data_IF_543942615069
#
_entry.id   IF_543942615069
#
_cell.length_a   1.000
_cell.length_b   1.000
_cell.length_c   1.000
_cell.angle_alpha   90.00
_cell.angle_beta   90.00
_cell.angle_gamma   90.00
#
_symmetry.space_group_name_H-M   'P 1'
#
loop_
_entity.id
_entity.type
_entity.pdbx_description
1 polymer ?
#
# COMPACT_ATOMS: atom_id res chain seq x y z
N UNK A 1 1.51 -16.73 -1.41
CA UNK A 1 2.25 -15.35 -1.77
C UNK A 1 0.97 -14.63 -2.52
N UNK A 2 0.96 -13.55 -1.92
CA UNK A 2 -0.16 -12.41 -2.02
C UNK A 2 0.44 -11.19 -2.67
N UNK A 3 0.96 -10.92 -3.72
CA UNK A 3 1.62 -9.58 -4.19
C UNK A 3 0.92 -8.04 -3.40
N UNK A 4 1.63 -7.08 -3.04
CA UNK A 4 0.62 -6.43 -2.51
C UNK A 4 1.08 -4.80 -2.68
N UNK A 5 0.79 -3.85 -3.41
CA UNK A 5 0.73 -2.55 -3.52
C UNK A 5 0.39 -1.99 -2.72
N UNK A 6 1.16 -0.80 -2.79
CA UNK A 6 0.97 0.28 -1.17
C UNK A 6 0.61 1.47 -1.90
N UNK A 7 0.01 2.37 -1.80
CA UNK A 7 -0.84 3.70 -2.25
C UNK A 7 -0.35 4.36 -0.91
N UNK A 8 0.13 5.15 -0.45
CA UNK A 8 0.44 6.65 0.98
C UNK A 8 -0.14 7.36 0.85
N UNK A 9 -0.60 7.99 1.24
CA UNK A 9 -1.07 9.64 1.73
C UNK A 9 0.03 10.59 1.50
N UNK A 10 0.10 11.81 1.07
CA UNK A 10 1.19 12.48 0.89
C UNK A 10 1.35 13.26 2.23
N UNK A 11 0.18 13.37 2.95
CA UNK A 11 -0.32 14.47 3.88
C UNK A 11 0.52 13.70 5.54
N UNK A 12 1.15 12.81 5.09
CA UNK A 12 1.58 11.81 6.37
C UNK A 12 3.14 11.44 5.92
N UNK A 13 3.46 11.63 4.66
CA UNK A 13 4.37 11.42 3.95
C UNK A 13 6.03 11.15 4.96
N UNK A 14 5.75 13.00 5.20
CA UNK A 14 6.81 13.29 6.36
C UNK A 14 6.99 12.62 7.68
N UNK A 15 6.32 11.75 8.56
CA UNK A 15 6.02 11.69 9.54
C UNK A 15 5.86 10.12 9.88
N UNK A 16 5.58 9.62 8.52
CA UNK A 16 5.04 8.01 8.77
C UNK A 16 5.99 7.44 7.72
N UNK A 17 7.24 6.79 7.94
CA UNK A 17 7.50 5.94 7.04
C UNK A 17 6.76 4.62 6.59
N UNK A 18 6.06 4.07 7.05
CA UNK A 18 4.98 2.80 6.74
C UNK A 18 4.79 1.99 7.90
N UNK A 19 5.80 2.32 8.87
CA UNK A 19 6.65 0.95 10.06
C UNK A 19 5.95 0.22 10.39
N UNK A 20 4.25 0.43 10.98
CA UNK A 20 3.73 0.00 11.15
C UNK A 20 2.62 -0.73 10.25
N UNK A 21 2.33 -0.17 9.24
CA UNK A 21 2.17 -0.91 7.53
C UNK A 21 2.77 -2.15 7.05
N UNK A 22 4.20 -2.20 7.53
CA UNK A 22 4.96 -3.09 7.51
C UNK A 22 5.20 -4.00 7.78
N UNK A 23 4.79 -3.60 9.62
CA UNK A 23 4.82 -4.77 10.42
C UNK A 23 3.71 -5.57 10.34
N UNK A 24 2.62 -5.01 10.04
CA UNK A 24 1.03 -5.60 10.08
C UNK A 24 0.78 -6.31 8.99
N UNK A 25 1.49 -6.05 7.66
CA UNK A 25 2.04 -6.78 6.04
C UNK A 25 3.15 -8.33 6.70
N UNK A 26 4.16 -7.79 7.36
CA UNK A 26 4.91 -8.98 7.80
C UNK A 26 4.38 -9.95 8.48
N UNK A 27 3.53 -9.58 9.54
CA UNK A 27 2.67 -10.34 10.48
C UNK A 27 1.72 -11.32 9.62
N UNK A 28 1.38 -11.19 8.31
CA UNK A 28 -0.03 -10.60 7.53
C UNK A 28 -1.47 -10.84 9.16
N UNK A 29 -0.98 -9.80 9.33
CA UNK A 29 -2.19 -8.97 10.24
C UNK A 29 -2.95 -8.01 9.90
N UNK A 30 -3.91 -7.53 10.84
CA UNK A 30 -4.66 -6.27 10.54
C UNK A 30 -5.32 -6.52 9.15
N UNK A 31 -5.14 -5.25 8.11
CA UNK A 31 -5.62 -4.93 6.86
C UNK A 31 -4.77 -6.16 6.03
N UNK A 32 -4.23 -6.64 6.83
CA UNK A 32 -3.48 -7.74 5.46
C UNK A 32 -3.78 -9.39 6.14
N UNK A 33 -4.73 -9.56 7.22
CA UNK A 33 -5.14 -10.98 7.41
C UNK A 33 -5.76 -11.81 6.47
N UNK A 34 -5.77 -11.79 5.42
CA UNK A 34 -6.60 -12.15 4.72
C UNK A 34 -5.55 -12.53 3.08
N UNK A 35 -4.51 -12.19 3.61
CA UNK A 35 -3.69 -12.05 2.00
C UNK A 35 -2.68 -13.27 3.03
N UNK A 36 -2.46 -14.31 2.27
CA UNK A 36 -1.66 -15.40 2.37
C UNK A 36 0.10 -15.06 2.04
N UNK A 37 0.97 -15.44 2.93
CA UNK A 37 2.09 -15.01 2.47
C UNK A 37 2.34 -13.20 1.76
N UNK A 38 1.73 -12.31 2.67
CA UNK A 38 2.36 -10.86 1.53
C UNK A 38 3.05 -10.30 1.50
N UNK A 39 3.72 -9.89 0.13
CA UNK A 39 5.02 -9.57 -0.17
C UNK A 39 4.57 -8.02 -0.95
N UNK A 40 5.27 -7.00 -0.87
CA UNK A 40 5.17 -5.75 -1.65
C UNK A 40 5.87 -6.10 -2.99
N UNK A 41 4.80 -5.64 -3.66
CA UNK A 41 4.91 -5.62 -5.24
C UNK A 41 5.60 -4.03 -5.58
N UNK A 42 5.16 -2.85 -4.46
CA UNK A 42 5.56 -1.42 -4.90
C UNK A 42 5.00 -0.74 -4.38
N UNK A 43 5.31 0.39 -3.50
CA UNK A 43 4.84 1.34 -3.24
C UNK A 43 4.58 2.47 -3.92
N UNK A 44 3.31 3.59 -3.90
CA UNK A 44 3.46 4.90 -4.66
C UNK A 44 2.91 5.95 -3.18
N UNK A 45 3.76 7.48 -3.40
CA UNK A 45 2.89 8.16 -2.39
C UNK A 45 1.79 9.08 -3.48
N UNK A 46 0.42 8.92 -3.30
CA UNK A 46 -0.79 9.78 -3.93
C UNK A 46 -0.05 11.22 -3.64
N UNK A 47 -0.92 12.43 -4.64
CA UNK A 47 -0.78 13.61 -4.10
C UNK A 47 -2.12 14.26 -4.43
N UNK A 48 -3.00 14.62 -3.34
CA UNK A 48 -4.33 15.67 -3.60
C UNK A 48 -4.39 16.40 -4.38
N UNK A 49 -5.36 16.58 -5.29
CA UNK A 49 -6.52 15.47 -5.75
C UNK A 49 -6.60 14.14 -6.00
N UNK A 50 -5.50 13.53 -6.10
CA UNK A 50 -5.68 11.92 -6.29
C UNK A 50 -5.42 11.70 -7.79
N UNK A 51 -5.50 12.56 -8.45
CA UNK A 51 -6.05 12.43 -10.30
C UNK A 51 -5.25 11.20 -10.90
N UNK A 52 -3.96 11.24 -10.20
CA UNK A 52 -3.65 9.86 -10.78
C UNK A 52 -3.28 8.48 -10.19
N UNK A 53 -4.04 8.23 -9.06
CA UNK A 53 -3.92 7.27 -8.03
C UNK A 53 -4.52 6.41 -9.03
N UNK A 54 -5.37 6.03 -9.96
CA UNK A 54 -5.70 5.02 -10.88
C UNK A 54 -4.82 4.28 -11.42
N UNK A 55 -3.91 5.31 -12.29
CA UNK A 55 -2.70 4.79 -12.78
C UNK A 55 -1.45 4.28 -11.97
N UNK A 56 -1.70 4.76 -10.78
CA UNK A 56 -0.63 4.33 -9.55
C UNK A 56 -0.78 2.68 -9.60
N UNK A 57 -2.13 2.29 -9.20
CA UNK A 57 -2.80 1.61 -9.04
C UNK A 57 -2.89 0.06 -10.33
N UNK A 58 -2.68 0.98 -11.94
CA UNK A 58 -2.43 -0.20 -12.75
C UNK A 58 -1.36 0.01 -13.51
N UNK A 59 -0.17 0.56 -12.46
CA UNK A 59 1.02 0.22 -12.83
C UNK A 59 1.25 -0.73 -11.78
N UNK A 60 0.88 -0.76 -10.51
CA UNK A 60 1.30 -1.95 -9.49
C UNK A 60 0.87 -3.05 -9.94
N UNK A 61 -0.57 -3.56 -10.84
CA UNK A 61 -1.07 -4.25 -11.04
C UNK A 61 -0.16 -4.81 -12.02
N UNK A 62 -0.05 -4.30 -13.15
CA UNK A 62 1.31 -4.76 -14.02
C UNK A 62 2.30 -4.88 -13.56
N UNK A 63 2.64 -4.56 -12.36
CA UNK A 63 3.61 -5.42 -11.85
C UNK A 63 3.69 -6.17 -10.95
N UNK A 64 2.38 -7.06 -11.31
CA UNK A 64 1.81 -8.16 -10.38
C UNK A 64 1.45 -8.08 -9.07
N UNK A 65 1.20 -6.45 -8.65
CA UNK A 65 0.34 -6.54 -7.29
C UNK A 65 -1.29 -7.05 -7.73
N UNK A 66 -1.81 -7.99 -6.67
CA UNK A 66 -2.51 -8.94 -6.12
C UNK A 66 -4.06 -7.79 -5.86
N UNK A 67 -3.41 -7.45 -4.54
CA UNK A 67 -4.22 -6.07 -4.05
C UNK A 67 -3.48 -4.53 -4.09
N UNK A 68 -4.04 -3.81 -3.74
CA UNK A 68 -3.73 -2.54 -3.39
C UNK A 68 -4.23 -1.89 -1.80
N UNK A 69 -3.15 -1.69 -1.16
CA UNK A 69 -3.46 -0.90 0.13
C UNK A 69 -3.57 0.63 0.40
N UNK A 70 -4.21 1.51 0.47
CA UNK A 70 -4.10 2.43 0.69
C UNK A 70 -4.13 3.00 2.02
N UNK A 71 -2.72 3.11 2.18
CA UNK A 71 -2.42 3.76 3.59
C UNK A 71 -2.56 5.07 3.74
N UNK A 72 -3.81 5.71 4.38
CA UNK A 72 -3.85 6.89 4.62
C UNK A 72 -3.51 7.84 6.27
N UNK A 73 -3.41 6.76 7.38
CA UNK A 73 -3.01 6.77 8.49
C UNK A 73 -4.65 7.91 9.01
N UNK A 74 -5.61 7.68 8.22
CA UNK A 74 -6.86 8.44 8.68
C UNK A 74 -7.88 7.08 9.36
N UNK A 75 -7.54 7.21 10.53
CA UNK A 75 -8.20 6.31 11.58
C UNK A 75 -9.93 7.61 11.50
#
# INVERSE_FOLDING_TARGET
>A
MSKIGIIRCEKNESKCPLTSCFKALSSAAEGFASCEEPEIAGVFTCRCPGENVADMARILKSKGAERVHFCTCLF
#
